data_IF_599895065412
#
_entry.id   IF_599895065412
#
_cell.length_a   1.000
_cell.length_b   1.000
_cell.length_c   1.000
_cell.angle_alpha   90.00
_cell.angle_beta   90.00
_cell.angle_gamma   90.00
#
_symmetry.space_group_name_H-M   'P 1'
#
loop_
_entity.id
_entity.type
_entity.pdbx_description
1 polymer ?
#
# COMPACT_ATOMS: atom_id res chain seq x y z
N UNK A 1 11.13 14.70 -0.32
CA UNK A 1 10.41 15.88 -1.05
C UNK A 1 10.15 16.36 -0.09
N UNK A 2 10.76 18.06 0.00
CA UNK A 2 11.12 18.73 1.40
C UNK A 2 10.05 19.49 1.58
N UNK A 3 8.97 19.44 2.90
CA UNK A 3 7.33 20.09 3.27
C UNK A 3 7.56 21.19 3.59
N UNK A 4 9.23 21.60 3.84
CA UNK A 4 9.27 23.11 3.77
C UNK A 4 9.70 23.78 2.70
N UNK A 5 10.45 23.24 1.51
CA UNK A 5 9.65 23.86 0.64
C UNK A 5 8.54 24.18 -0.41
N UNK A 6 7.74 23.11 -0.28
CA UNK A 6 6.02 22.98 -0.40
C UNK A 6 5.84 24.19 0.43
N UNK A 7 5.59 24.48 1.84
CA UNK A 7 5.12 25.42 2.41
C UNK A 7 5.41 26.75 2.22
N UNK A 8 6.76 27.12 1.65
CA UNK A 8 7.19 28.09 1.18
C UNK A 8 6.41 28.20 -0.32
N UNK A 9 6.76 27.95 -1.14
CA UNK A 9 5.84 28.36 -2.31
C UNK A 9 4.36 28.22 -2.50
N UNK A 10 3.70 27.52 -1.26
CA UNK A 10 2.23 28.41 -1.32
C UNK A 10 2.31 29.14 -0.71
N UNK A 11 2.67 29.36 0.42
CA UNK A 11 2.96 31.01 0.99
C UNK A 11 3.03 32.06 -0.10
N UNK A 12 4.20 32.05 -0.82
CA UNK A 12 4.64 32.61 -1.76
C UNK A 12 3.53 32.68 -3.01
N UNK A 13 2.65 31.80 -3.20
CA UNK A 13 1.80 31.67 -4.15
C UNK A 13 0.31 32.52 -3.86
N UNK A 14 0.24 31.97 -2.89
CA UNK A 14 -0.87 32.55 -2.10
C UNK A 14 -0.78 34.43 -1.50
N UNK A 15 0.41 35.11 -1.69
CA UNK A 15 1.37 36.75 -1.22
C UNK A 15 1.03 36.90 -2.68
N UNK A 16 1.26 36.25 -3.88
CA UNK A 16 1.40 36.73 -4.96
C UNK A 16 -0.39 36.96 -5.82
N UNK A 17 -1.22 35.91 -5.20
CA UNK A 17 -2.21 35.88 -6.02
C UNK A 17 -3.54 37.37 -4.69
N UNK A 18 -3.33 37.63 -3.61
CA UNK A 18 -4.02 38.13 -3.14
C UNK A 18 -3.37 39.84 -3.56
N UNK A 19 -1.89 39.90 -3.75
CA UNK A 19 -1.63 41.42 -3.98
C UNK A 19 -2.31 42.21 -5.72
N UNK A 20 -2.38 40.50 -6.40
CA UNK A 20 -1.91 40.77 -7.94
C UNK A 20 -4.07 40.96 -7.72
N UNK A 21 -5.10 40.43 -6.87
CA UNK A 21 -6.30 40.79 -6.61
C UNK A 21 -6.58 42.36 -5.98
N UNK A 22 -5.63 42.18 -5.13
CA UNK A 22 -5.56 43.82 -4.14
C UNK A 22 -5.13 44.97 -5.77
N UNK A 23 -4.70 44.72 -6.50
CA UNK A 23 -4.10 45.54 -7.48
C UNK A 23 -5.14 46.23 -8.52
N UNK A 24 -5.81 44.11 -8.84
CA UNK A 24 -7.02 44.26 -9.99
C UNK A 24 -8.14 45.38 -9.37
N UNK A 25 -8.53 44.88 -8.29
CA UNK A 25 -9.83 46.09 -7.37
C UNK A 25 -9.34 47.58 -7.18
N UNK A 26 -8.11 47.90 -7.20
CA UNK A 26 -7.63 49.18 -6.89
C UNK A 26 -7.85 50.10 -8.01
N UNK A 27 -7.04 49.25 -9.30
CA UNK A 27 -7.48 49.78 -10.64
C UNK A 27 -8.68 49.87 -11.08
N UNK A 28 -9.47 48.88 -10.48
CA UNK A 28 -10.98 49.28 -11.25
C UNK A 28 -11.95 50.35 -10.27
N UNK A 29 -11.70 49.98 -8.97
CA UNK A 29 -12.90 51.18 -7.81
C UNK A 29 -12.17 52.46 -8.02
N UNK A 30 -10.53 52.78 -7.94
CA UNK A 30 -10.39 53.73 -7.83
C UNK A 30 -9.81 54.33 -6.29
N UNK A 31 -10.02 53.71 -5.10
CA UNK A 31 -10.63 53.78 -4.16
C UNK A 31 -9.57 52.26 -3.62
N UNK A 32 -9.02 52.74 -2.48
CA UNK A 32 -7.96 51.87 -1.49
C UNK A 32 -8.82 50.92 -0.91
N UNK A 33 -9.49 51.86 -0.13
CA UNK A 33 -10.85 50.88 0.96
C UNK A 33 -11.42 50.07 0.44
N UNK A 34 -12.16 50.18 -0.35
CA UNK A 34 -12.79 49.49 -1.28
C UNK A 34 -12.13 48.71 -1.77
N UNK A 35 -10.77 48.74 -2.42
CA UNK A 35 -9.79 47.98 -2.96
C UNK A 35 -9.37 46.21 -1.78
N UNK A 36 -9.19 46.74 -0.63
CA UNK A 36 -8.92 46.41 0.39
C UNK A 36 -10.38 44.93 0.97
N UNK A 37 -11.38 45.50 1.17
CA UNK A 37 -12.63 45.35 1.68
C UNK A 37 -12.55 44.35 0.09
N UNK A 38 -12.79 44.41 -0.82
CA UNK A 38 -13.29 43.64 -1.78
C UNK A 38 -11.46 42.33 -2.17
N UNK A 39 -10.46 42.64 -1.92
CA UNK A 39 -9.70 41.83 -1.50
C UNK A 39 -9.22 40.44 -0.55
N UNK A 40 -9.76 41.13 0.18
CA UNK A 40 -9.80 40.27 1.73
C UNK A 40 -11.20 39.74 1.77
N UNK A 41 -12.24 39.44 1.07
CA UNK A 41 -12.84 39.49 1.07
C UNK A 41 -13.14 37.76 0.12
N UNK A 42 -12.15 38.29 -1.48
CA UNK A 42 -11.85 37.53 -1.98
C UNK A 42 -10.87 36.26 -1.90
N UNK A 43 -9.93 36.88 -1.17
CA UNK A 43 -8.99 35.54 -0.22
C UNK A 43 -9.43 34.47 0.51
N UNK A 44 -10.46 35.40 1.69
CA UNK A 44 -11.32 34.52 2.30
C UNK A 44 -12.43 33.69 1.52
N UNK A 45 -13.25 33.89 0.69
CA UNK A 45 -13.86 32.93 0.07
C UNK A 45 -12.99 31.76 -0.88
N UNK A 46 -11.97 32.29 -1.11
CA UNK A 46 -11.12 31.62 -2.19
C UNK A 46 -10.31 30.22 -0.47
N UNK A 47 -10.07 30.74 0.33
CA UNK A 47 -9.59 29.93 1.66
C UNK A 47 -10.93 29.24 1.98
N UNK A 48 -12.02 29.57 2.14
CA UNK A 48 -12.70 28.78 2.79
C UNK A 48 -13.21 27.58 1.61
N UNK A 49 -13.63 27.79 0.78
CA UNK A 49 -13.43 26.79 -0.67
C UNK A 49 -12.25 26.29 -0.98
N UNK A 50 -11.13 26.31 -0.40
CA UNK A 50 -10.18 25.20 -0.68
C UNK A 50 -10.64 24.06 0.56
N UNK A 51 -10.63 24.68 1.80
CA UNK A 51 -10.77 24.21 2.95
C UNK A 51 -11.86 23.22 2.54
N UNK A 52 -12.76 23.77 2.46
CA UNK A 52 -13.84 22.76 2.10
C UNK A 52 -13.71 21.94 1.20
N UNK A 53 -13.38 22.33 -0.18
CA UNK A 53 -12.52 21.12 -1.07
C UNK A 53 -11.65 20.09 -0.25
N UNK A 54 -11.18 20.57 0.61
CA UNK A 54 -9.48 19.50 1.23
C UNK A 54 -10.38 18.63 2.27
N UNK A 55 -11.49 19.72 2.74
CA UNK A 55 -12.60 18.38 4.20
C UNK A 55 -13.24 17.24 3.48
N UNK A 56 -13.80 17.76 2.47
CA UNK A 56 -14.47 16.62 1.52
C UNK A 56 -13.90 15.95 0.95
N UNK A 57 -13.02 16.31 0.15
CA UNK A 57 -11.56 15.31 -0.54
C UNK A 57 -11.45 14.14 0.11
N UNK A 58 -10.17 14.88 1.41
CA UNK A 58 -10.04 14.05 2.56
C UNK A 58 -11.28 12.79 3.07
N UNK A 59 -12.03 13.23 3.37
CA UNK A 59 -13.26 12.32 3.83
C UNK A 59 -13.39 11.62 3.03
N UNK A 60 -13.38 11.61 1.52
CA UNK A 60 -13.85 10.48 0.48
C UNK A 60 -12.80 9.92 0.12
N UNK A 61 -11.18 10.36 0.05
CA UNK A 61 -10.02 9.88 -0.74
C UNK A 61 -9.58 8.70 0.23
N UNK A 62 -9.60 9.14 2.31
CA UNK A 62 -8.95 8.29 2.77
C UNK A 62 -9.87 6.84 3.16
N UNK A 63 -11.43 6.97 2.73
CA UNK A 63 -12.08 5.96 2.74
C UNK A 63 -11.73 4.65 1.38
N UNK A 64 -11.33 5.18 -0.02
CA UNK A 64 -11.03 4.85 -1.06
C UNK A 64 -9.77 3.87 -0.32
N UNK A 65 -8.60 4.76 -0.09
CA UNK A 65 -7.39 4.25 0.11
C UNK A 65 -7.14 3.08 1.41
N UNK A 66 -8.04 3.09 2.26
CA UNK A 66 -8.47 2.16 3.05
C UNK A 66 -8.88 1.00 2.83
N UNK A 67 -10.30 1.26 2.13
CA UNK A 67 -10.75 0.04 1.24
C UNK A 67 -9.97 -0.94 -0.13
N UNK A 68 -9.24 -0.01 -0.73
CA UNK A 68 -8.14 -0.54 -1.89
C UNK A 68 -6.69 -1.01 -1.04
N UNK A 69 -6.43 -0.74 -0.34
CA UNK A 69 -5.21 -1.31 0.91
C UNK A 69 -5.63 -2.63 1.26
N UNK A 70 -6.86 -2.94 1.67
CA UNK A 70 -7.49 -3.98 2.21
C UNK A 70 -7.87 -5.01 1.46
N UNK A 71 -8.43 -4.40 0.08
CA UNK A 71 -8.14 -5.17 -1.06
C UNK A 71 -6.93 -6.00 -1.35
N UNK A 72 -5.48 -4.88 -1.19
CA UNK A 72 -4.34 -5.06 -1.63
C UNK A 72 -3.92 -6.75 -1.09
N UNK A 73 -4.17 -6.21 0.72
CA UNK A 73 -3.99 -7.41 1.55
C UNK A 73 -4.64 -8.14 1.72
N UNK A 74 -5.96 -8.53 1.28
CA UNK A 74 -6.42 -9.69 1.20
C UNK A 74 -6.26 -10.39 -0.09
N UNK A 75 -5.73 -9.89 -1.27
CA UNK A 75 -5.08 -9.95 -2.36
C UNK A 75 -4.23 -10.86 -2.37
N UNK A 76 -3.18 -10.25 -1.75
CA UNK A 76 -1.88 -10.69 -1.13
C UNK A 76 -1.90 -12.06 -0.62
N UNK A 77 -3.00 -12.30 0.42
CA UNK A 77 -3.17 -13.25 1.03
C UNK A 77 -3.55 -14.98 0.24
N UNK A 78 -4.83 -14.59 -0.66
CA UNK A 78 -4.68 -15.01 -1.23
C UNK A 78 -4.06 -16.06 -2.42
N UNK A 79 -3.01 -15.14 -3.20
CA UNK A 79 -1.88 -15.33 -3.40
C UNK A 79 -0.94 -16.05 -2.43
N UNK A 80 -0.63 -15.77 -1.82
CA UNK A 80 0.41 -16.52 -0.78
C UNK A 80 -0.47 -18.44 -0.20
N UNK A 81 -1.60 -18.40 -0.43
CA UNK A 81 -2.18 -19.32 0.05
C UNK A 81 -2.22 -20.67 -1.17
N UNK A 82 -2.90 -19.84 -2.29
CA UNK A 82 -2.29 -20.52 -3.42
C UNK A 82 -1.62 -20.80 -3.99
N UNK A 83 -0.28 -20.16 -3.70
CA UNK A 83 1.22 -20.59 -3.84
C UNK A 83 1.55 -21.73 -2.95
N UNK A 84 1.11 -21.80 -1.85
CA UNK A 84 1.87 -22.57 -0.61
C UNK A 84 1.05 -24.18 -0.88
N UNK A 85 -0.33 -23.80 -0.91
CA UNK A 85 -0.77 -25.15 -1.86
C UNK A 85 -0.32 -25.91 -3.07
N UNK A 86 -0.26 -25.25 -4.21
CA UNK A 86 0.71 -25.65 -5.43
C UNK A 86 1.50 -26.07 -4.98
N UNK A 87 2.35 -25.16 -4.16
CA UNK A 87 3.60 -26.38 -3.55
C UNK A 87 3.51 -27.49 -2.63
N UNK A 88 2.66 -27.51 -1.93
CA UNK A 88 2.31 -28.65 -1.14
C UNK A 88 1.94 -30.25 -2.22
N UNK A 89 0.97 -30.02 -3.51
CA UNK A 89 0.73 -30.20 -3.87
C UNK A 89 1.63 -31.23 -5.22
N UNK A 90 2.58 -29.94 -5.30
CA UNK A 90 4.02 -30.52 -6.08
C UNK A 90 4.54 -31.63 -5.93
N UNK A 91 5.24 -31.26 -4.22
CA UNK A 91 5.67 -32.12 -3.27
C UNK A 91 4.64 -33.53 -3.26
N UNK A 92 3.53 -33.97 -3.11
CA UNK A 92 2.67 -34.81 -3.00
C UNK A 92 3.31 -35.75 -4.29
N UNK A 93 2.72 -34.81 -5.03
CA UNK A 93 3.21 -35.53 -6.58
C UNK A 93 4.82 -36.15 -6.84
N UNK A 94 5.68 -35.35 -6.03
CA UNK A 94 6.75 -35.59 -5.86
C UNK A 94 7.31 -37.04 -5.24
N UNK A 95 6.51 -37.48 -4.03
CA UNK A 95 6.08 -38.08 -3.25
C UNK A 95 5.80 -39.68 -3.83
N UNK A 96 4.83 -39.62 -5.16
CA UNK A 96 4.38 -40.39 -5.68
C UNK A 96 4.90 -40.99 -7.36
N UNK A 97 6.16 -40.19 -7.46
CA UNK A 97 6.76 -40.90 -8.85
C UNK A 97 7.79 -41.79 -8.54
N UNK A 98 8.11 -42.52 -9.01
CA UNK A 98 9.25 -43.51 -7.91
C UNK A 98 11.16 -42.92 -8.73
N UNK A 99 11.41 -41.85 -9.37
CA UNK A 99 12.53 -41.57 -9.55
C UNK A 99 12.74 -40.49 -8.69
N UNK A 100 13.54 -41.14 -7.60
CA UNK A 100 13.43 -40.56 -6.38
C UNK A 100 14.93 -39.55 -6.34
N UNK A 101 15.26 -38.16 -6.30
CA UNK A 101 16.37 -37.80 -6.51
C UNK A 101 16.75 -37.07 -5.26
N UNK A 102 17.81 -37.65 -4.42
CA UNK A 102 18.23 -36.58 -3.22
C UNK A 102 18.20 -35.42 -2.77
N UNK A 103 18.91 -34.66 -4.65
CA UNK A 103 18.98 -33.17 -4.49
C UNK A 103 17.09 -32.99 -4.70
N UNK A 104 16.50 -33.24 -5.03
CA UNK A 104 14.96 -32.81 -4.76
C UNK A 104 14.43 -32.91 -3.62
N UNK A 105 14.57 -34.14 -2.88
CA UNK A 105 14.10 -34.29 -1.87
C UNK A 105 14.82 -33.27 -0.48
N UNK A 106 15.96 -32.74 -0.59
CA UNK A 106 16.63 -31.96 0.08
C UNK A 106 16.48 -30.89 0.17
N UNK A 107 16.18 -30.01 -1.43
CA UNK A 107 15.78 -28.88 -1.68
C UNK A 107 14.11 -28.57 -1.10
N UNK A 108 13.01 -29.89 -1.37
CA UNK A 108 11.81 -29.77 -0.35
C UNK A 108 12.15 -29.65 0.66
N UNK A 109 12.96 -30.52 1.80
CA UNK A 109 12.82 -29.91 2.94
C UNK A 109 13.31 -28.82 3.43
N UNK A 110 14.60 -28.05 2.98
CA UNK A 110 14.87 -27.06 2.97
C UNK A 110 14.05 -25.61 2.66
N UNK A 111 12.84 -26.32 1.80
CA UNK A 111 12.04 -25.56 1.22
C UNK A 111 11.01 -24.91 2.40
N UNK A 112 10.51 -25.95 2.99
CA UNK A 112 9.69 -26.27 4.40
C UNK A 112 10.02 -25.90 5.63
N UNK A 113 11.68 -26.03 5.75
CA UNK A 113 11.98 -24.93 6.80
C UNK A 113 12.56 -23.18 6.65
N UNK A 114 12.47 -23.68 5.81
CA UNK A 114 12.69 -22.35 4.90
C UNK A 114 10.92 -20.90 5.40
N UNK A 115 10.11 -21.75 4.93
CA UNK A 115 8.92 -21.22 4.84
C UNK A 115 7.93 -21.63 6.23
N UNK A 116 8.54 -22.65 7.20
CA UNK A 116 8.02 -22.92 8.39
C UNK A 116 8.81 -21.49 9.38
N UNK A 117 9.88 -20.84 9.14
CA UNK A 117 10.90 -20.07 10.22
C UNK A 117 10.50 -18.76 9.51
N UNK A 118 9.58 -18.57 8.28
CA UNK A 118 9.24 -17.16 7.68
C UNK A 118 8.02 -16.17 8.80
N UNK A 119 7.97 -15.45 8.79
CA UNK A 119 7.47 -14.35 9.40
C UNK A 119 6.36 -14.10 8.97
N UNK A 120 6.32 -13.88 7.62
CA UNK A 120 5.22 -13.63 6.61
C UNK A 120 4.15 -14.93 6.39
N UNK A 121 4.86 -16.23 6.96
CA UNK A 121 4.41 -17.76 6.63
C UNK A 121 3.21 -18.04 7.74
N UNK A 122 3.97 -17.29 9.12
CA UNK A 122 3.28 -17.78 10.26
C UNK A 122 1.92 -18.86 10.22
N UNK A 123 0.89 -17.31 9.94
CA UNK A 123 -0.47 -18.07 9.95
C UNK A 123 -0.36 -19.75 8.87
N UNK A 124 0.46 -19.94 8.10
CA UNK A 124 0.59 -21.23 7.00
C UNK A 124 1.38 -22.30 8.36
N UNK A 125 1.82 -21.81 9.22
CA UNK A 125 3.00 -22.48 9.89
C UNK A 125 2.26 -24.58 10.30
N UNK A 126 0.76 -24.33 10.70
CA UNK A 126 0.62 -25.44 11.09
C UNK A 126 -0.06 -26.72 9.85
N UNK A 127 -0.01 -26.18 8.62
CA UNK A 127 -0.16 -26.71 6.99
C UNK A 127 1.21 -27.03 6.73
N UNK A 128 2.03 -26.38 6.92
CA UNK A 128 3.74 -26.66 6.70
C UNK A 128 4.24 -27.47 6.85
N UNK A 129 3.92 -27.73 8.42
CA UNK A 129 4.46 -28.62 9.13
C UNK A 129 3.84 -29.55 9.46
N UNK A 130 2.43 -29.74 8.90
CA UNK A 130 1.88 -31.57 8.51
C UNK A 130 2.02 -31.63 7.29
N UNK A 131 2.23 -30.67 6.08
CA UNK A 131 3.31 -31.55 4.70
C UNK A 131 4.65 -31.55 4.68
N UNK A 132 4.88 -31.12 5.56
CA UNK A 132 6.54 -31.76 5.97
C UNK A 132 6.28 -32.87 6.54
N UNK A 133 5.39 -33.06 7.53
CA UNK A 133 5.78 -34.37 8.00
C UNK A 133 4.81 -35.34 7.40
N UNK A 134 4.51 -35.23 6.64
CA UNK A 134 3.80 -36.18 5.80
C UNK A 134 4.59 -36.44 4.30
N UNK A 135 5.71 -35.34 3.96
CA UNK A 135 6.30 -35.80 2.87
C UNK A 135 7.49 -36.68 3.91
N UNK A 136 7.59 -36.27 4.40
CA UNK A 136 9.47 -37.17 5.29
C UNK A 136 8.70 -38.74 5.92
N UNK A 137 7.40 -38.85 6.12
CA UNK A 137 6.93 -40.35 6.50
C UNK A 137 6.48 -40.54 5.02
N UNK A 138 6.61 -40.42 3.74
CA UNK A 138 5.95 -41.30 2.59
C UNK A 138 7.21 -41.29 2.03
N UNK A 139 8.65 -40.67 2.37
CA UNK A 139 9.54 -41.17 1.76
C UNK A 139 10.79 -41.43 2.97
N UNK A 140 10.67 -42.15 3.77
CA UNK A 140 11.60 -42.69 5.04
C UNK A 140 11.16 -44.07 4.51
N UNK A 141 12.26 -44.55 4.29
CA UNK A 141 12.96 -45.91 4.05
C UNK A 141 12.74 -46.14 2.21
N UNK A 142 12.59 -45.22 1.56
CA UNK A 142 13.84 -44.80 -0.08
C UNK A 142 14.92 -44.80 0.50
N UNK A 143 15.92 -45.54 -0.21
CA UNK A 143 17.44 -45.34 -0.04
C UNK A 143 17.66 -45.08 -1.17
N UNK A 144 18.71 -44.05 -0.48
CA UNK A 144 19.03 -42.39 -1.32
C UNK A 144 20.26 -42.89 -1.69
#
# INVERSE_FOLDING_TARGET
MNWKTTLIKSLVYRVITITLGLLTAFIITGDFETALGLSLITESIQSLNYFGFESLWGYFYEKRIREDIKKEFRKREIDLKVSIEMIIDITKGFSEVDTFNPKIYNSLINFFDSSITNRNLKDFNSELIEAKKNFVALNQGRDF
#
